data_IF_592875833885
#
_entry.id   IF_592875833885
#
_cell.length_a   1.000
_cell.length_b   1.000
_cell.length_c   1.000
_cell.angle_alpha   90.00
_cell.angle_beta   90.00
_cell.angle_gamma   90.00
#
_symmetry.space_group_name_H-M   'P 1'
#
loop_
_entity.id
_entity.type
_entity.pdbx_description
1 polymer ?
#
# COMPACT_ATOMS: atom_id res chain seq x y z
N UNK A 1 27.59 -5.24 -0.89
CA UNK A 1 26.21 -5.95 -1.88
C UNK A 1 25.45 -6.74 -0.70
N UNK A 2 24.51 -6.46 -0.09
CA UNK A 2 22.90 -6.73 0.50
C UNK A 2 22.77 -8.01 -0.33
N UNK A 3 22.71 -8.71 0.59
CA UNK A 3 21.68 -10.30 0.70
C UNK A 3 20.39 -10.15 1.00
N UNK A 4 19.36 -10.16 -0.33
CA UNK A 4 17.61 -10.02 0.03
C UNK A 4 17.86 -11.22 1.02
N UNK A 5 16.81 -11.26 1.98
CA UNK A 5 15.42 -12.53 2.54
C UNK A 5 15.19 -13.09 1.66
N UNK A 6 14.72 -12.15 0.48
CA UNK A 6 13.57 -12.97 -0.38
C UNK A 6 14.07 -12.30 -1.70
N UNK A 7 13.63 -12.51 -2.75
CA UNK A 7 13.13 -11.73 -4.07
C UNK A 7 12.00 -12.64 -4.75
N UNK A 8 11.20 -11.58 -4.91
CA UNK A 8 9.85 -11.74 -5.53
C UNK A 8 9.68 -10.75 -6.82
N UNK A 9 8.25 -10.88 -7.65
CA UNK A 9 7.96 -10.60 -8.51
C UNK A 9 6.64 -9.73 -7.95
N UNK A 10 6.48 -8.54 -7.79
CA UNK A 10 5.24 -7.89 -7.70
C UNK A 10 4.95 -6.76 -8.46
N UNK A 11 3.61 -7.08 -9.25
CA UNK A 11 3.13 -6.44 -10.27
C UNK A 11 3.93 -5.92 -11.11
N UNK A 12 4.74 -7.09 -11.47
CA UNK A 12 5.45 -6.81 -12.66
C UNK A 12 7.11 -6.26 -12.92
N UNK A 13 7.11 -6.03 -11.02
CA UNK A 13 8.60 -5.19 -10.72
C UNK A 13 9.26 -6.27 -9.89
N UNK A 14 10.59 -6.33 -9.99
CA UNK A 14 11.26 -7.06 -9.08
C UNK A 14 11.83 -6.61 -7.66
N UNK A 15 11.70 -7.17 -6.59
CA UNK A 15 11.55 -6.91 -5.43
C UNK A 15 12.10 -7.67 -4.68
N UNK A 16 13.35 -7.17 -4.38
CA UNK A 16 14.27 -7.67 -3.07
C UNK A 16 14.10 -7.43 -1.96
N UNK A 17 13.58 -8.06 -1.29
CA UNK A 17 13.09 -7.94 0.79
C UNK A 17 14.16 -7.95 1.25
N UNK A 18 14.76 -6.88 2.05
CA UNK A 18 15.46 -7.03 3.04
C UNK A 18 14.67 -6.25 4.28
N UNK A 19 14.05 -7.13 5.57
CA UNK A 19 13.18 -6.44 6.27
C UNK A 19 14.22 -6.38 7.44
N UNK A 20 14.05 -4.70 7.72
CA UNK A 20 15.35 -4.16 8.75
C UNK A 20 15.20 -5.39 9.87
N UNK A 21 13.66 -5.55 10.39
CA UNK A 21 13.16 -6.29 11.45
C UNK A 21 14.38 -7.78 11.72
N UNK A 22 14.24 -8.18 10.44
CA UNK A 22 15.03 -9.26 10.31
C UNK A 22 16.03 -9.39 10.87
N UNK A 23 16.92 -8.34 10.68
CA UNK A 23 18.39 -8.12 10.11
C UNK A 23 18.61 -7.25 11.64
N UNK A 24 19.75 -7.82 12.80
CA UNK A 24 20.19 -7.27 14.09
C UNK A 24 20.61 -5.79 13.78
N UNK A 25 20.08 -4.89 13.50
CA UNK A 25 20.63 -3.57 12.76
C UNK A 25 20.19 -2.38 14.14
N UNK A 26 21.93 -2.56 14.86
CA UNK A 26 21.74 -2.31 16.02
C UNK A 26 21.91 -0.45 16.17
N UNK A 27 21.95 0.11 14.80
CA UNK A 27 22.36 1.35 14.63
C UNK A 27 21.10 2.35 14.72
N UNK A 28 20.03 1.62 14.15
CA UNK A 28 18.50 2.17 13.58
C UNK A 28 17.35 1.91 14.41
N UNK A 29 16.34 2.50 15.08
CA UNK A 29 15.47 2.47 15.64
C UNK A 29 13.87 2.67 14.24
N UNK A 30 13.55 1.19 14.57
CA UNK A 30 12.14 1.13 13.68
C UNK A 30 10.84 1.81 13.91
N UNK A 31 10.00 2.12 13.35
CA UNK A 31 8.68 2.30 13.33
C UNK A 31 8.40 1.31 14.04
N UNK A 32 6.71 2.09 14.59
CA UNK A 32 6.07 0.88 15.48
C UNK A 32 5.28 0.06 14.24
N UNK A 33 4.35 -0.76 14.78
CA UNK A 33 3.22 -1.27 13.52
C UNK A 33 2.12 -0.58 13.93
N UNK A 34 1.66 -0.43 12.60
CA UNK A 34 0.71 0.59 12.62
C UNK A 34 -0.81 -0.15 13.28
N UNK A 35 -1.47 0.78 14.11
CA UNK A 35 -2.41 0.62 14.56
C UNK A 35 -3.87 0.84 14.05
N UNK A 36 -3.93 2.22 12.96
CA UNK A 36 -5.03 2.69 12.66
C UNK A 36 -4.85 2.27 11.04
N UNK A 37 -6.34 1.87 10.38
CA UNK A 37 -6.44 1.30 8.82
C UNK A 37 -5.29 2.17 7.78
N UNK A 38 -4.55 1.98 6.87
CA UNK A 38 -3.91 2.26 6.05
C UNK A 38 -4.73 3.49 5.11
N UNK A 39 -4.13 4.40 5.00
CA UNK A 39 -5.16 5.46 4.04
C UNK A 39 -4.49 5.50 2.73
N UNK A 40 -3.37 5.01 2.26
CA UNK A 40 -3.16 5.37 0.69
C UNK A 40 -1.13 4.93 1.00
N UNK A 41 -1.13 5.42 0.02
CA UNK A 41 0.20 5.58 -0.61
C UNK A 41 1.25 6.92 -0.69
N UNK A 42 1.86 6.95 0.19
CA UNK A 42 3.06 8.26 -0.47
C UNK A 42 4.11 8.62 -1.09
N UNK A 43 4.22 8.82 -2.08
CA UNK A 43 5.80 9.00 -3.01
C UNK A 43 6.49 10.02 -2.81
N UNK A 44 7.78 9.55 -2.47
CA UNK A 44 8.79 10.48 -2.80
C UNK A 44 9.71 10.43 -3.84
N UNK A 45 10.55 11.45 -4.09
CA UNK A 45 11.97 11.43 -5.04
C UNK A 45 12.93 11.61 -4.27
N UNK A 46 13.73 10.41 -4.08
CA UNK A 46 15.08 10.45 -4.02
C UNK A 46 15.99 10.68 -4.97
N UNK A 47 16.95 12.05 -5.24
CA UNK A 47 17.45 12.28 -5.91
C UNK A 47 18.95 11.85 -5.84
N UNK A 48 19.55 10.95 -6.97
CA UNK A 48 20.56 10.60 -7.46
C UNK A 48 20.83 10.77 -8.76
N UNK A 49 22.38 10.68 -8.73
CA UNK A 49 22.87 10.98 -10.23
C UNK A 49 22.84 9.42 -10.92
N UNK A 50 22.20 9.41 -12.40
CA UNK A 50 22.23 7.89 -13.15
C UNK A 50 23.45 7.34 -12.87
N UNK A 51 23.28 6.10 -11.87
CA UNK A 51 24.45 5.40 -11.78
C UNK A 51 24.07 3.75 -12.27
N UNK A 52 25.10 3.21 -12.92
CA UNK A 52 24.99 1.96 -13.12
C UNK A 52 24.48 0.86 -12.34
N UNK A 53 24.49 1.32 -11.32
CA UNK A 53 24.42 0.10 -10.02
C UNK A 53 22.98 0.52 -9.51
N UNK A 54 22.79 -0.95 -8.94
CA UNK A 54 21.19 -0.74 -8.23
C UNK A 54 21.45 -0.06 -6.68
N UNK A 55 20.69 1.54 -7.00
CA UNK A 55 20.30 3.02 -6.50
C UNK A 55 19.25 2.18 -5.26
N UNK A 56 18.75 1.61 -5.53
CA UNK A 56 17.52 0.72 -4.39
C UNK A 56 18.17 0.09 -3.26
N UNK A 57 18.92 -0.57 -3.88
CA UNK A 57 20.45 -1.39 -3.11
C UNK A 57 20.92 -0.26 -1.70
N UNK A 58 21.65 0.19 -2.57
CA UNK A 58 22.60 1.33 -1.95
C UNK A 58 22.04 2.17 -1.01
N UNK A 59 20.55 2.38 -1.02
CA UNK A 59 19.53 3.38 -0.25
C UNK A 59 19.20 2.09 0.82
N UNK A 60 18.84 0.98 0.55
CA UNK A 60 18.70 0.27 1.69
C UNK A 60 20.18 0.56 2.38
N UNK A 61 21.30 0.21 2.13
CA UNK A 61 22.54 -0.43 2.70
C UNK A 61 22.71 0.92 3.63
N UNK A 62 22.64 2.41 3.01
CA UNK A 62 22.69 3.44 3.55
C UNK A 62 21.53 3.32 4.79
N UNK A 63 20.32 3.09 5.06
CA UNK A 63 19.74 2.59 6.01
C UNK A 63 20.04 1.57 6.78
N UNK A 64 20.88 1.33 6.70
CA UNK A 64 21.34 -0.56 7.40
C UNK A 64 22.47 0.17 8.11
N UNK A 65 23.08 1.13 7.76
CA UNK A 65 24.45 1.96 8.31
C UNK A 65 24.19 2.92 9.40
N UNK A 66 22.82 3.57 9.35
CA UNK A 66 22.47 5.03 10.00
C UNK A 66 22.70 5.89 9.15
N UNK A 67 23.11 5.59 7.44
CA UNK A 67 23.20 7.19 7.04
C UNK A 67 22.01 7.93 6.88
N UNK A 68 21.02 7.51 6.85
CA UNK A 68 19.56 8.06 6.44
C UNK A 68 18.89 8.38 7.60
N UNK A 69 19.68 8.49 8.81
CA UNK A 69 19.65 9.35 9.77
C UNK A 69 17.74 8.42 10.56
N UNK A 70 16.60 9.08 10.76
CA UNK A 70 15.75 8.67 11.01
C UNK A 70 14.66 8.57 10.01
N UNK A 71 14.91 8.92 8.68
CA UNK A 71 14.34 7.83 7.64
C UNK A 71 13.98 6.89 7.30
N UNK A 72 12.87 6.21 7.36
CA UNK A 72 12.50 4.88 7.63
C UNK A 72 11.02 4.58 6.33
N UNK A 73 11.69 4.16 5.07
CA UNK A 73 10.92 4.21 4.03
C UNK A 73 10.46 2.44 4.13
N UNK A 74 9.58 2.06 3.21
CA UNK A 74 8.81 0.67 3.17
C UNK A 74 9.86 -0.15 1.61
N UNK A 75 9.69 1.07 0.82
CA UNK A 75 10.50 0.78 -0.54
C UNK A 75 11.43 2.09 -0.87
N UNK A 76 12.74 1.37 -1.29
CA UNK A 76 13.21 2.39 -2.61
C UNK A 76 13.18 1.56 -3.74
N UNK A 77 12.44 2.24 -4.85
CA UNK A 77 12.59 1.94 -6.34
C UNK A 77 13.55 2.77 -7.28
N UNK A 78 14.18 2.16 -8.24
CA UNK A 78 14.46 2.33 -8.69
C UNK A 78 14.42 1.97 -10.84
N UNK A 79 15.20 1.64 -11.50
CA UNK A 79 14.88 1.32 -13.16
C UNK A 79 15.00 -0.35 -12.75
N UNK A 80 16.08 -0.87 -11.76
CA UNK A 80 16.07 -1.75 -12.13
C UNK A 80 15.04 -3.46 -11.02
N UNK A 81 14.31 -1.95 -10.32
CA UNK A 81 13.10 -2.91 -9.39
C UNK A 81 13.23 -2.36 -8.54
N UNK A 82 13.47 -3.02 -7.01
CA UNK A 82 12.92 -2.42 -5.71
C UNK A 82 13.32 -3.26 -4.68
N UNK A 83 14.03 -2.45 -3.43
CA UNK A 83 13.93 -3.30 -2.38
C UNK A 83 13.06 -2.75 -0.94
N UNK A 84 12.30 -3.63 -0.44
CA UNK A 84 11.57 -3.68 0.61
C UNK A 84 12.48 -3.21 1.79
N UNK A 85 12.49 -2.66 3.08
CA UNK A 85 12.78 -2.34 4.05
C UNK A 85 11.93 -2.65 5.57
N UNK A 86 10.47 -2.31 4.88
CA UNK A 86 9.87 -2.13 6.16
C UNK A 86 8.82 -3.19 5.74
N UNK A 87 8.40 -3.78 6.92
CA UNK A 87 6.60 -5.24 6.51
C UNK A 87 5.61 -3.91 6.20
N UNK A 88 4.70 -3.92 5.61
CA UNK A 88 3.55 -3.10 5.19
C UNK A 88 2.73 -2.90 6.02
N UNK A 89 2.94 -3.86 7.40
CA UNK A 89 1.62 -3.38 8.55
C UNK A 89 2.44 -2.77 9.26
N UNK A 90 4.05 -1.85 9.19
CA UNK A 90 4.34 -1.16 10.21
C UNK A 90 4.16 0.26 9.82
N UNK A 91 4.55 0.95 10.25
CA UNK A 91 4.45 2.81 9.94
C UNK A 91 5.94 3.25 8.85
N UNK A 92 6.23 4.60 8.69
CA UNK A 92 7.13 5.20 8.21
C UNK A 92 7.14 6.03 9.10
N UNK A 93 8.57 6.78 8.44
CA UNK A 93 9.06 7.95 8.92
C UNK A 93 10.08 8.67 7.97
N UNK A 94 9.11 8.92 7.18
CA UNK A 94 9.51 9.73 5.69
C UNK A 94 8.77 11.59 5.80
N UNK A 95 7.18 11.17 6.19
CA UNK A 95 6.29 12.36 6.00
C UNK A 95 6.89 13.46 6.63
N UNK A 96 8.04 13.52 7.33
CA UNK A 96 8.05 14.90 8.16
C UNK A 96 6.95 15.65 9.40
N UNK A 97 5.87 14.62 8.97
CA UNK A 97 4.63 15.08 10.02
C UNK A 97 4.45 14.24 11.06
N UNK A 98 5.69 13.78 12.14
CA UNK A 98 5.82 13.22 13.37
C UNK A 98 4.81 12.23 13.75
N UNK A 99 3.55 12.30 14.17
CA UNK A 99 2.72 11.38 14.72
C UNK A 99 1.04 11.32 13.29
N UNK A 100 1.81 12.28 12.48
CA UNK A 100 0.36 12.60 11.47
C UNK A 100 0.41 11.03 10.80
N UNK A 101 -1.00 11.19 10.10
CA UNK A 101 -1.47 10.31 9.05
C UNK A 101 -0.23 9.40 7.97
N UNK A 102 0.53 10.99 7.31
CA UNK A 102 1.15 10.49 6.16
C UNK A 102 2.69 9.36 7.19
N UNK A 103 3.16 9.51 8.17
CA UNK A 103 3.65 8.71 8.87
C UNK A 103 3.36 7.57 9.53
N UNK A 104 1.86 7.50 10.29
CA UNK A 104 1.41 6.26 10.50
C UNK A 104 0.39 5.70 9.73
N UNK A 105 -0.15 6.02 8.58
CA UNK A 105 -1.28 5.31 7.94
C UNK A 105 -0.73 5.49 6.58
N UNK A 106 0.00 5.86 6.28
CA UNK A 106 0.34 5.27 4.74
C UNK A 106 1.99 4.50 4.08
N UNK A 107 2.05 3.69 2.85
CA UNK A 107 3.13 3.12 3.37
C UNK A 107 3.74 4.12 1.88
N UNK A 108 5.26 4.27 2.32
CA UNK A 108 5.78 4.90 1.84
C UNK A 108 6.97 4.66 0.41
N UNK A 109 6.84 5.12 -0.29
CA UNK A 109 7.72 4.44 -1.90
C UNK A 109 8.46 5.50 -2.11
N UNK A 110 9.98 5.47 -2.21
CA UNK A 110 10.96 6.64 -2.32
C UNK A 110 11.27 5.93 -3.91
N UNK A 111 10.70 6.80 -5.02
CA UNK A 111 11.16 6.40 -6.55
C UNK A 111 12.46 7.45 -6.58
N UNK A 112 13.64 6.79 -6.65
CA UNK A 112 14.94 6.83 -7.32
C UNK A 112 15.09 7.46 -8.53
N UNK A 113 14.92 9.42 -8.91
CA UNK A 113 15.03 9.84 -9.92
C UNK A 113 16.24 10.82 -9.75
N UNK A 114 16.94 11.00 -10.91
CA UNK A 114 17.99 11.99 -11.50
C UNK A 114 17.00 13.32 -11.90
N UNK A 115 18.23 14.49 -11.78
CA UNK A 115 17.66 15.80 -12.66
C UNK A 115 17.80 15.71 -14.29
N UNK A 116 18.54 14.49 -15.08
CA UNK A 116 18.29 13.79 -16.14
C UNK A 116 17.01 13.05 -16.58
N UNK A 117 16.29 13.87 -16.89
CA UNK A 117 15.28 12.63 -17.23
C UNK A 117 15.55 11.62 -18.55
N UNK A 118 15.85 10.42 -18.29
CA UNK A 118 16.14 9.19 -19.01
C UNK A 118 15.21 8.06 -19.53
N UNK A 119 15.45 6.69 -20.16
CA UNK A 119 14.54 5.77 -19.71
C UNK A 119 14.56 5.43 -18.80
N UNK A 120 15.89 5.32 -17.78
CA UNK A 120 16.11 4.84 -16.20
C UNK A 120 15.10 5.71 -15.39
N UNK A 121 14.98 7.36 -15.43
CA UNK A 121 13.76 7.93 -14.78
C UNK A 121 12.37 7.21 -15.22
N UNK A 122 12.03 7.23 -16.35
CA UNK A 122 10.56 6.31 -16.81
C UNK A 122 10.41 5.57 -16.28
N UNK A 123 11.26 4.06 -16.26
CA UNK A 123 11.57 2.81 -15.79
C UNK A 123 11.17 2.99 -14.46
N UNK A 124 11.99 3.95 -13.54
CA UNK A 124 12.06 3.85 -11.85
C UNK A 124 10.21 4.69 -11.66
N UNK A 125 9.84 5.46 -12.10
CA UNK A 125 8.64 5.66 -12.38
C UNK A 125 7.34 5.12 -12.52
N UNK A 126 7.26 3.97 -13.56
CA UNK A 126 6.75 3.00 -13.28
C UNK A 126 6.97 2.21 -13.02
N UNK A 127 8.13 1.41 -12.37
CA UNK A 127 7.87 0.28 -11.19
C UNK A 127 7.35 1.18 -10.36
N UNK A 128 7.80 2.43 -9.29
CA UNK A 128 6.84 3.10 -8.23
C UNK A 128 5.09 3.00 -8.40
N UNK A 129 5.17 3.44 -9.97
CA UNK A 129 3.25 3.10 -10.10
C UNK A 129 3.00 1.80 -9.95
N UNK A 130 4.18 0.96 -10.60
CA UNK A 130 2.96 -0.69 -10.44
C UNK A 130 2.94 -1.00 -8.72
N UNK A 131 4.05 -0.44 -7.57
CA UNK A 131 4.25 -1.04 -6.24
C UNK A 131 3.21 -0.19 -6.03
N UNK A 132 2.84 1.03 -6.16
CA UNK A 132 1.74 1.61 -5.84
C UNK A 132 0.60 1.03 -5.65
N UNK A 133 0.11 1.06 -7.29
CA UNK A 133 -1.45 0.09 -7.50
C UNK A 133 -1.23 -0.98 -7.00
N UNK A 134 -0.02 -2.03 -6.79
CA UNK A 134 -0.15 -3.13 -6.01
C UNK A 134 -0.55 -2.90 -4.32
N UNK A 135 -0.25 -1.82 -3.80
CA UNK A 135 -0.21 -1.22 -2.41
C UNK A 135 -1.90 -1.14 -2.24
N UNK A 136 -2.33 0.01 -3.28
CA UNK A 136 -3.19 0.54 -3.28
C UNK A 136 -4.65 -0.43 -3.60
N UNK A 137 -4.55 -1.68 -4.28
CA UNK A 137 -5.42 -2.59 -4.41
C UNK A 137 -5.62 -3.85 -3.97
N UNK A 138 -4.65 -3.91 -3.06
CA UNK A 138 -4.11 -5.09 -1.70
C UNK A 138 -5.01 -4.43 -0.81
N UNK A 139 -5.07 -3.18 -0.57
CA UNK A 139 -6.19 -2.62 0.49
C UNK A 139 -7.39 -1.94 -0.25
N UNK A 140 -7.62 -2.20 -1.49
CA UNK A 140 -9.32 -1.91 -1.61
C UNK A 140 -8.94 -0.36 -1.48
N UNK A 141 -8.14 0.26 -1.84
CA UNK A 141 -7.97 1.80 -2.37
C UNK A 141 -7.85 2.27 -3.60
N UNK A 142 -7.97 3.16 -3.90
CA UNK A 142 -8.00 3.53 -4.99
C UNK A 142 -6.44 4.62 -5.84
N UNK A 143 -6.83 5.00 -6.51
CA UNK A 143 -5.53 5.84 -7.06
C UNK A 143 -5.71 7.43 -6.33
N UNK A 144 -7.50 7.65 -6.06
CA UNK A 144 -7.36 9.22 -5.02
C UNK A 144 -6.53 9.00 -3.99
N UNK A 145 -5.92 7.46 -3.11
CA UNK A 145 -5.46 7.75 -2.20
C UNK A 145 -3.85 7.35 -2.22
N UNK A 146 -3.87 7.94 -3.33
CA UNK A 146 -1.92 8.51 -3.32
C UNK A 146 -1.68 9.76 -2.69
N UNK A 147 -1.00 9.69 -2.32
CA UNK A 147 -0.12 11.59 -1.58
C UNK A 147 0.68 12.09 -1.97
N UNK A 148 1.68 12.78 -2.10
CA UNK A 148 3.10 13.97 -1.98
C UNK A 148 3.42 13.71 -0.77
N UNK A 149 4.71 13.76 -0.55
CA UNK A 149 5.28 13.82 0.82
C UNK A 149 4.71 15.60 0.87
N UNK A 150 5.19 16.56 -0.02
CA UNK A 150 4.26 17.79 -0.39
C UNK A 150 3.00 18.01 0.12
N UNK A 151 1.96 17.48 0.12
CA UNK A 151 0.38 17.13 0.48
C UNK A 151 1.04 17.02 2.35
N UNK A 152 1.29 16.21 2.87
CA UNK A 152 1.84 16.16 4.43
C UNK A 152 2.22 17.39 5.30
N UNK A 153 3.74 17.67 4.13
CA UNK A 153 3.96 18.97 4.78
C UNK A 153 2.59 20.35 4.93
N UNK A 154 1.80 20.31 3.92
CA UNK A 154 0.73 21.57 3.97
C UNK A 154 -0.49 20.70 5.01
N UNK A 155 -0.87 19.51 5.08
CA UNK A 155 -1.41 19.36 6.73
C UNK A 155 -0.94 19.17 7.46
N UNK A 156 0.22 19.17 7.85
CA UNK A 156 0.86 19.50 9.04
C UNK A 156 0.71 21.12 9.43
N UNK A 157 0.96 21.78 8.58
CA UNK A 157 0.52 23.44 9.05
C UNK A 157 -0.13 24.13 8.77
N UNK A 158 -1.21 23.26 8.54
CA UNK A 158 -2.92 23.30 8.73
C UNK A 158 -3.50 24.02 7.34
N UNK A 159 -3.02 23.59 6.51
CA UNK A 159 -2.85 24.34 5.24
C UNK A 159 -3.59 23.63 4.34
N UNK A 160 -4.71 22.20 4.94
CA UNK A 160 -5.54 21.44 4.34
C UNK A 160 -5.83 19.93 5.41
N UNK A 161 -6.42 19.41 5.05
CA UNK A 161 -7.22 18.21 6.14
C UNK A 161 -7.42 17.12 4.92
N UNK A 162 -7.18 15.83 6.13
CA UNK A 162 -7.73 14.67 4.99
C UNK A 162 -8.92 14.63 4.64
N UNK A 163 -10.07 15.07 5.26
CA UNK A 163 -11.45 15.42 4.42
C UNK A 163 -11.51 16.24 3.76
N UNK A 164 -11.10 16.80 3.33
CA UNK A 164 -11.07 18.11 2.10
C UNK A 164 -10.18 17.30 1.05
N UNK A 165 -11.15 16.23 0.24
CA UNK A 165 -10.76 15.22 -1.17
C UNK A 165 -10.60 16.15 -2.39
N UNK A 166 -12.07 17.07 -2.18
CA UNK A 166 -11.65 18.44 -3.47
C UNK A 166 -10.44 18.89 -3.59
N UNK A 167 -9.65 19.07 -2.70
CA UNK A 167 -8.30 19.67 -2.77
C UNK A 167 -7.14 18.65 -2.88
N UNK A 168 -7.37 17.55 -2.52
CA UNK A 168 -6.03 16.98 -2.81
C UNK A 168 -5.05 17.09 -3.24
N UNK A 169 -5.16 16.64 -5.05
CA UNK A 169 -4.39 16.62 -6.25
C UNK A 169 -3.87 18.49 -6.56
N UNK A 170 -4.43 19.33 -5.69
CA UNK A 170 -4.00 20.44 -5.49
C UNK A 170 -3.14 20.95 -4.69
N UNK A 171 -2.90 20.16 -3.60
CA UNK A 171 -2.16 20.49 -2.03
C UNK A 171 -0.94 19.03 -2.00
N UNK A 172 -1.39 17.57 -3.01
CA UNK A 172 -0.25 17.81 -3.85
C UNK A 172 1.07 17.87 -4.44
N UNK A 173 0.37 18.84 -5.21
CA UNK A 173 1.11 19.67 -6.00
C UNK A 173 1.91 21.27 -5.92
N UNK A 174 0.76 21.55 -4.87
CA UNK A 174 1.20 22.83 -4.76
C UNK A 174 3.39 23.07 -4.04
N UNK A 175 3.47 23.80 -4.26
CA UNK A 175 4.69 23.82 -3.94
C UNK A 175 4.77 24.26 -2.30
N UNK A 176 5.89 23.64 -1.28
CA UNK A 176 5.54 23.77 0.04
C UNK A 176 7.28 24.68 0.43
N UNK A 177 7.12 25.32 1.17
CA UNK A 177 8.50 26.23 1.47
C UNK A 177 9.82 25.59 2.17
N UNK A 178 9.34 24.47 2.66
CA UNK A 178 10.24 23.22 3.50
C UNK A 178 10.90 22.74 2.55
N UNK A 179 9.96 21.53 1.55
CA UNK A 179 10.08 21.00 0.56
C UNK A 179 9.30 20.64 -0.80
N UNK A 180 9.89 20.56 -1.64
CA UNK A 180 8.65 19.63 -2.64
C UNK A 180 8.53 18.45 -3.11
N UNK A 181 8.19 17.76 -2.74
CA UNK A 181 8.62 16.37 -3.15
C UNK A 181 7.18 15.37 -3.37
N UNK A 182 7.21 14.25 -4.28
CA UNK A 182 8.22 13.98 -4.75
C UNK A 182 8.51 15.40 -6.10
N UNK A 183 9.95 15.54 -6.20
CA UNK A 183 10.04 16.49 -7.59
C UNK A 183 9.91 16.62 -8.41
N UNK A 184 10.28 15.59 -9.09
CA UNK A 184 10.38 15.13 -10.33
C UNK A 184 8.81 14.33 -10.94
N UNK A 185 8.20 14.16 -9.69
CA UNK A 185 6.46 13.61 -10.13
C UNK A 185 5.40 14.50 -10.28
N UNK A 186 5.82 15.45 -9.65
CA UNK A 186 4.69 16.44 -9.55
C UNK A 186 4.34 17.59 -10.50
N UNK A 187 5.61 17.50 -11.16
CA UNK A 187 4.51 18.21 -12.59
C UNK A 187 3.96 17.34 -13.49
N UNK A 188 4.20 16.03 -13.56
CA UNK A 188 2.55 15.09 -14.18
C UNK A 188 2.20 14.22 -13.29
N UNK A 189 1.90 14.80 -12.18
CA UNK A 189 1.22 14.10 -11.21
C UNK A 189 0.14 13.43 -11.32
N UNK A 190 -1.17 14.16 -12.03
CA UNK A 190 -2.32 13.83 -12.61
C UNK A 190 -2.17 12.43 -13.51
N UNK A 191 -1.18 12.60 -14.65
CA UNK A 191 -0.80 11.51 -15.33
C UNK A 191 0.03 9.96 -14.66
N UNK A 192 0.81 10.76 -13.52
CA UNK A 192 0.98 9.53 -12.28
C UNK A 192 0.00 8.85 -11.88
N UNK A 193 -1.08 9.23 -11.32
CA UNK A 193 -2.22 8.55 -11.08
C UNK A 193 -3.10 7.99 -11.78
N UNK A 194 -3.17 8.66 -13.32
CA UNK A 194 -4.30 7.57 -14.32
C UNK A 194 -2.85 6.48 -14.09
N UNK A 195 -1.82 6.68 -14.39
CA UNK A 195 -0.86 5.44 -14.49
C UNK A 195 -0.91 4.47 -13.62
N UNK A 196 -1.06 4.57 -12.17
CA UNK A 196 -1.52 3.53 -11.23
C UNK A 196 -2.54 3.31 -11.16
N UNK A 197 -3.99 4.13 -11.82
CA UNK A 197 -5.47 3.59 -12.16
C UNK A 197 -5.14 2.55 -13.00
N UNK A 198 -4.63 2.75 -13.88
CA UNK A 198 -4.14 1.54 -14.96
C UNK A 198 -3.76 0.56 -14.55
N UNK A 199 -2.46 0.29 -13.57
CA UNK A 199 -1.80 -0.69 -13.01
C UNK A 199 -2.98 -1.42 -11.93
N UNK A 200 -3.58 -1.21 -11.04
CA UNK A 200 -5.03 -0.84 -10.31
C UNK A 200 -5.83 -1.72 -11.30
N UNK A 201 -6.41 -1.27 -12.09
CA UNK A 201 -7.66 -2.26 -12.87
C UNK A 201 -7.24 -3.19 -13.58
N UNK A 202 -5.38 -3.22 -14.40
CA UNK A 202 -4.73 -4.42 -14.93
C UNK A 202 -4.42 -5.75 -13.51
N UNK A 203 -4.49 -5.16 -12.31
CA UNK A 203 -4.24 -5.88 -11.18
C UNK A 203 -6.19 -6.56 -10.80
N UNK A 204 -6.85 -5.82 -10.89
CA UNK A 204 -8.55 -5.86 -11.15
C UNK A 204 -8.64 -7.43 -11.74
N UNK A 205 -8.03 -7.19 -13.18
CA UNK A 205 -8.82 -7.85 -14.25
C UNK A 205 -7.99 -9.20 -14.12
N UNK A 206 -7.08 -9.38 -13.58
CA UNK A 206 -6.23 -10.93 -13.17
C UNK A 206 -6.08 -11.61 -11.85
N UNK A 207 -6.49 -10.83 -10.51
CA UNK A 207 -6.51 -11.37 -9.49
C UNK A 207 -8.05 -11.68 -8.31
N UNK A 208 -8.91 -12.36 -8.85
CA UNK A 208 -9.51 -13.25 -7.90
C UNK A 208 -8.52 -13.84 -7.14
N UNK A 209 -7.46 -13.19 -5.88
CA UNK A 209 -6.51 -13.57 -5.02
C UNK A 209 -7.51 -14.97 -5.01
N UNK A 210 -7.19 -16.06 -4.92
CA UNK A 210 -7.42 -17.47 -4.51
C UNK A 210 -6.87 -17.40 -2.77
N UNK A 211 -6.91 -16.63 -1.95
CA UNK A 211 -6.56 -16.98 -0.88
C UNK A 211 -6.90 -18.40 -0.80
N UNK A 212 -6.23 -19.48 -0.12
CA UNK A 212 -6.58 -20.60 0.19
C UNK A 212 -8.25 -20.50 1.61
N UNK A 213 -9.18 -20.76 0.69
CA UNK A 213 -10.57 -21.14 0.97
C UNK A 213 -10.67 -21.48 2.59
N UNK A 214 -11.43 -20.67 3.12
CA UNK A 214 -11.35 -20.47 4.68
C UNK A 214 -12.67 -19.99 5.06
N UNK A 215 -12.86 -21.52 5.98
CA UNK A 215 -15.15 -21.14 6.49
C UNK A 215 -14.72 -19.67 7.60
N UNK A 216 -15.81 -19.14 7.49
CA UNK A 216 -16.15 -18.25 8.52
C UNK A 216 -17.72 -19.21 8.79
N UNK A 217 -17.68 -18.55 10.67
CA UNK A 217 -19.55 -18.55 10.98
C UNK A 217 -20.23 -17.46 11.33
N UNK A 218 -21.10 -17.67 10.37
CA UNK A 218 -21.69 -16.36 10.40
C UNK A 218 -22.59 -16.10 11.80
N UNK A 219 -22.44 -15.01 12.26
CA UNK A 219 -23.08 -14.55 13.76
C UNK A 219 -24.20 -13.77 13.79
N UNK A 220 -24.06 -12.39 12.83
CA UNK A 220 -25.49 -11.91 12.58
C UNK A 220 -27.13 -12.82 12.07
N UNK A 221 -27.92 -12.89 12.27
CA UNK A 221 -29.02 -13.37 11.73
C UNK A 221 -29.26 -12.56 10.62
N UNK A 222 -29.11 -11.82 10.04
CA UNK A 222 -29.64 -11.47 8.73
C UNK A 222 -28.25 -10.27 8.18
N UNK A 223 -27.58 -11.05 7.42
CA UNK A 223 -26.36 -10.60 7.18
C UNK A 223 -26.22 -10.87 5.46
N UNK A 224 -26.46 -8.73 4.94
CA UNK A 224 -26.81 -8.74 3.57
C UNK A 224 -25.55 -9.59 2.67
N UNK A 225 -25.49 -10.05 1.69
CA UNK A 225 -24.94 -10.28 0.16
C UNK A 225 -25.11 -9.42 -0.54
N UNK A 226 -23.85 -8.94 -1.32
CA UNK A 226 -23.83 -7.40 -2.06
C UNK A 226 -23.15 -8.27 -3.26
N UNK A 227 -24.09 -7.20 -4.50
CA UNK A 227 -23.03 -7.70 -5.76
C UNK A 227 -21.42 -7.50 -6.07
N UNK A 228 -21.42 -7.07 -4.99
CA UNK A 228 -19.95 -6.04 -5.49
C UNK A 228 -19.16 -5.74 -3.76
N UNK A 229 -18.04 -5.83 -3.16
CA UNK A 229 -17.36 -5.54 -2.00
C UNK A 229 -17.36 -4.01 -1.80
N UNK A 230 -18.73 -3.69 -1.97
CA UNK A 230 -18.66 -2.32 -0.99
C UNK A 230 -20.47 -2.11 -0.24
N UNK A 231 -20.48 -0.95 0.22
CA UNK A 231 -21.69 -0.59 1.55
C UNK A 231 -22.52 0.05 0.54
N UNK A 232 -22.16 0.64 -0.94
CA UNK A 232 -23.41 0.86 -1.62
C UNK A 232 -23.67 -0.04 -2.93
N UNK A 233 -23.14 -0.81 -2.78
CA UNK A 233 -23.44 -2.17 -4.05
C UNK A 233 -24.90 -2.42 -3.81
N UNK A 234 -25.35 -2.99 -4.43
CA UNK A 234 -26.99 -3.96 -4.15
C UNK A 234 -26.92 -4.84 -3.63
N UNK A 235 -27.74 -4.57 -2.76
CA UNK A 235 -27.97 -6.36 -1.95
C UNK A 235 -28.69 -6.99 -2.76
N UNK A 236 -28.04 -8.36 -3.18
CA UNK A 236 -28.47 -9.24 -4.23
C UNK A 236 -29.36 -10.97 -3.40
N UNK A 237 -29.00 -11.02 -1.82
CA UNK A 237 -29.21 -11.73 -1.18
C UNK A 237 -29.81 -11.37 0.39
N UNK A 238 -29.75 -11.94 0.98
CA UNK A 238 -29.01 -12.42 2.81
C UNK A 238 -29.09 -13.55 3.32
N UNK A 239 -28.06 -13.77 3.98
CA UNK A 239 -27.60 -14.84 4.77
C UNK A 239 -29.04 -14.77 5.86
N UNK A 240 -30.03 -15.27 6.48
CA UNK A 240 -30.64 -15.81 7.13
C UNK A 240 -30.75 -16.61 8.37
N UNK A 241 -30.63 -16.64 9.44
CA UNK A 241 -29.82 -17.56 10.29
C UNK A 241 -28.33 -17.90 10.74
N UNK A 242 -27.83 -18.91 11.34
CA UNK A 242 -26.38 -18.80 11.54
C UNK A 242 -26.02 -20.13 11.15
N UNK A 243 -24.80 -19.86 10.23
CA UNK A 243 -24.31 -20.83 9.20
C UNK A 243 -22.72 -20.65 8.87
N UNK A 244 -22.45 -21.70 8.22
CA UNK A 244 -20.64 -22.20 7.96
C UNK A 244 -20.87 -21.61 6.78
N UNK A 245 -20.18 -20.73 5.98
CA UNK A 245 -19.70 -20.85 4.52
C UNK A 245 -18.14 -20.36 4.41
N UNK A 246 -17.81 -20.86 3.33
CA UNK A 246 -16.75 -21.05 2.77
C UNK A 246 -16.43 -19.84 1.68
N UNK A 247 -15.61 -18.90 1.86
CA UNK A 247 -14.94 -17.59 1.78
C UNK A 247 -13.75 -17.88 0.23
N UNK A 248 -13.99 -17.66 -0.74
CA UNK A 248 -13.26 -18.15 -1.78
C UNK A 248 -11.86 -17.08 -2.37
N UNK A 249 -12.78 -15.44 -1.96
CA UNK A 249 -11.77 -14.59 -2.29
C UNK A 249 -12.19 -13.56 -1.22
N UNK A 250 -10.97 -12.65 -1.03
CA UNK A 250 -11.15 -11.21 -0.20
C UNK A 250 -11.06 -9.87 -0.84
N UNK A 251 -11.63 -8.99 -0.83
CA UNK A 251 -11.43 -7.80 -0.50
C UNK A 251 -11.95 -6.69 -0.06
N UNK A 252 -10.82 -5.47 0.21
CA UNK A 252 -11.55 -4.45 0.63
C UNK A 252 -12.18 -3.52 -0.22
N UNK A 253 -13.34 -3.31 0.98
CA UNK A 253 -14.24 -1.58 0.03
C UNK A 253 -14.75 -0.89 1.18
N UNK A 254 -14.97 0.13 1.11
CA UNK A 254 -15.76 1.40 2.05
C UNK A 254 -15.14 0.99 3.48
N UNK A 255 -13.75 0.78 3.49
CA UNK A 255 -13.06 0.97 4.68
C UNK A 255 -13.17 -0.47 5.58
N UNK A 256 -14.46 -1.44 4.98
CA UNK A 256 -14.50 -2.91 5.06
C UNK A 256 -13.90 -4.02 4.23
N UNK A 257 -13.57 -5.15 5.39
CA UNK A 257 -13.25 -6.05 4.77
C UNK A 257 -14.06 -7.35 4.47
N UNK A 258 -14.25 -7.19 2.96
CA UNK A 258 -15.16 -8.46 2.55
C UNK A 258 -14.97 -9.45 1.89
N UNK A 259 -15.48 -10.85 1.91
CA UNK A 259 -15.27 -12.47 1.52
C UNK A 259 -16.22 -12.28 0.83
N UNK A 260 -15.61 -13.63 -0.75
CA UNK A 260 -16.64 -13.73 -1.25
C UNK A 260 -17.02 -15.57 -1.21
N UNK A 261 -18.21 -15.09 -1.20
CA UNK A 261 -19.07 -16.47 -1.24
C UNK A 261 -18.65 -17.80 -2.28
N UNK A 262 -18.04 -18.38 -1.74
CA UNK A 262 -18.37 -19.91 -2.72
C UNK A 262 -19.22 -20.49 -3.82
N UNK A 263 -20.19 -20.18 -3.15
CA UNK A 263 -21.31 -20.12 -3.85
C UNK A 263 -21.96 -19.37 -5.23
N UNK A 264 -20.98 -18.46 -5.24
CA UNK A 264 -21.31 -17.27 -5.82
C UNK A 264 -22.60 -16.21 -5.64
N UNK A 265 -23.02 -16.36 -5.19
CA UNK A 265 -23.79 -15.23 -4.46
C UNK A 265 -23.92 -14.08 -4.35
N UNK A 266 -22.79 -14.00 -4.08
CA UNK A 266 -21.83 -12.35 -3.68
C UNK A 266 -21.11 -12.16 -2.75
N UNK A 267 -20.64 -11.22 -2.04
CA UNK A 267 -19.89 -10.61 -1.25
C UNK A 267 -20.63 -10.59 0.36
N UNK A 268 -20.27 -10.54 1.35
CA UNK A 268 -20.63 -10.82 2.77
C UNK A 268 -19.13 -9.69 3.44
N UNK A 269 -19.68 -9.16 4.21
CA UNK A 269 -18.88 -8.43 5.38
C UNK A 269 -18.12 -9.18 6.50
N UNK A 270 -16.73 -9.34 5.91
CA UNK A 270 -16.05 -9.73 6.98
C UNK A 270 -15.65 -9.22 8.23
N UNK A 271 -16.19 -8.11 8.99
CA UNK A 271 -16.16 -7.57 10.02
C UNK A 271 -16.54 -8.50 11.17
N UNK A 272 -15.61 -8.41 12.35
CA UNK A 272 -15.74 -9.39 13.59
C UNK A 272 -16.84 -9.15 14.45
N UNK A 273 -18.05 -8.73 14.27
CA UNK A 273 -19.47 -8.01 14.68
C UNK A 273 -20.46 -9.44 13.59
N UNK A 274 -19.88 -9.63 12.69
CA UNK A 274 -21.22 -9.97 11.74
C UNK A 274 -20.22 -11.94 11.40
N UNK A 275 -18.97 -11.88 11.26
CA UNK A 275 -18.68 -13.39 10.60
C UNK A 275 -17.73 -13.80 12.19
N UNK A 276 -16.79 -14.73 12.19
CA UNK A 276 -16.26 -15.68 13.49
C UNK A 276 -15.43 -16.46 12.04
N UNK A 277 -13.97 -16.11 11.82
CA UNK A 277 -13.12 -16.91 10.86
C UNK A 277 -12.84 -18.87 11.84
N UNK A 278 -13.25 -19.37 10.84
CA UNK A 278 -13.26 -20.96 11.88
C UNK A 278 -11.55 -21.35 11.30
N UNK A 279 -10.87 -21.82 12.46
CA UNK A 279 -9.45 -22.40 11.58
C UNK A 279 -9.98 -23.66 11.10
N UNK A 280 -8.92 -24.30 10.58
CA UNK A 280 -8.39 -25.48 9.97
C UNK A 280 -8.60 -26.76 10.83
N UNK A 281 -8.53 -26.29 12.26
CA UNK A 281 -8.28 -27.56 12.97
C UNK A 281 -9.67 -27.94 13.49
N UNK A 282 -10.74 -28.01 12.79
CA UNK A 282 -12.04 -28.11 13.24
C UNK A 282 -12.08 -29.77 12.36
N UNK A 283 -11.32 -29.45 11.83
CA UNK A 283 -11.73 -30.88 10.71
C UNK A 283 -10.77 -31.95 11.00
N UNK A 284 -10.99 -32.84 12.25
CA UNK A 284 -10.56 -34.04 12.53
C UNK A 284 -11.72 -34.45 13.68
N UNK A 285 -12.31 -34.96 13.18
CA UNK A 285 -13.78 -35.95 14.16
C UNK A 285 -15.27 -36.06 13.78
N UNK A 286 -14.91 -36.97 12.55
CA UNK A 286 -16.31 -37.78 12.46
C UNK A 286 -16.27 -39.00 11.60
#
# INVERSE_FOLDING_TARGET
MLTPDKITTINGVKVSEYLLANHNVNKITLPPIRRKPLIGVTIHNTEDLPRVEDDAEQYTRATVNGNMGTVRTHLYTDDLGAWQNLELDRCNWTCADGSGDGNMRTIAIECIMSGKMGAENLKARENAARLAAYVLHKYGLTADNLYTHTYWLHVRDGHTKLSDTANIDKWCTAPHSYKTCPYYIIPDWLDFKKLVDKYIKELGGKAVVKSDSFMVRVLDPALNIRKSPSLNASVVGVIRGKGVYTIIAQQHGDGVLWGKLKSGAGWISLGSKYVKKIGSDAVKCA
#
